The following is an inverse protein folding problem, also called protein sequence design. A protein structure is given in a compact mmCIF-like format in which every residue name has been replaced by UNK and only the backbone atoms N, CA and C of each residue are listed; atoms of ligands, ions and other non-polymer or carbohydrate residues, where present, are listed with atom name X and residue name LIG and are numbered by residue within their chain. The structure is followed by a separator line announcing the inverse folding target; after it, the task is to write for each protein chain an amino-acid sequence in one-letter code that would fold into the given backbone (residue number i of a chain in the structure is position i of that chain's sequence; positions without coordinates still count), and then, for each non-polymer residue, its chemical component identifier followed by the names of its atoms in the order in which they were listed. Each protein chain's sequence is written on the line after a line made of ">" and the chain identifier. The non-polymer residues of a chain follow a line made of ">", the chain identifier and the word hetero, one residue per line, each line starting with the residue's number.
data_IF_327756786801
#
_entry.id   IF_327756786801
#
_cell.length_a   1.000
_cell.length_b   1.000
_cell.length_c   1.000
_cell.angle_alpha   90.00
_cell.angle_beta   90.00
_cell.angle_gamma   90.00
#
_symmetry.space_group_name_H-M   'P 1'
#
loop_
_entity.id
_entity.type
_entity.pdbx_description
1 polymer ?
#
# COMPACT_ATOMS: atom_id res chain seq x y z
N UNK A 1 51.24 -40.93 13.86
CA UNK A 1 50.07 -41.87 13.47
C UNK A 1 49.13 -40.28 13.26
N UNK A 2 48.63 -40.57 11.94
CA UNK A 2 47.58 -39.91 11.83
C UNK A 2 46.25 -40.09 12.11
N UNK A 3 45.31 -39.70 12.59
CA UNK A 3 44.21 -39.89 13.32
C UNK A 3 42.96 -39.59 12.08
N UNK A 4 42.70 -40.29 11.29
CA UNK A 4 41.80 -39.77 10.18
C UNK A 4 39.84 -39.47 11.28
N UNK A 5 39.83 -38.33 11.15
CA UNK A 5 38.63 -38.02 11.77
C UNK A 5 37.51 -38.23 10.92
N UNK A 6 36.77 -39.24 11.22
CA UNK A 6 35.19 -39.74 10.36
C UNK A 6 34.56 -38.24 10.59
N UNK A 7 34.72 -37.57 9.46
CA UNK A 7 33.43 -37.14 8.69
C UNK A 7 31.89 -37.55 9.34
N UNK A 8 31.83 -37.07 10.54
CA UNK A 8 30.06 -37.34 10.76
C UNK A 8 29.02 -36.86 9.99
N UNK A 9 28.44 -37.35 8.59
CA UNK A 9 27.53 -36.51 7.56
C UNK A 9 26.58 -36.39 8.61
N UNK A 10 25.75 -34.88 7.82
CA UNK A 10 24.45 -34.99 8.62
C UNK A 10 23.43 -36.31 8.18
N UNK A 11 22.67 -36.91 9.00
CA UNK A 11 21.81 -37.52 8.76
C UNK A 11 20.39 -37.29 7.82
N UNK A 12 19.41 -38.36 6.82
CA UNK A 12 18.45 -37.80 6.02
C UNK A 12 17.02 -37.32 7.04
N UNK A 13 17.21 -37.90 8.10
CA UNK A 13 16.12 -37.55 9.45
C UNK A 13 16.09 -36.35 10.05
N UNK A 14 17.41 -36.22 9.88
CA UNK A 14 17.72 -34.28 10.55
C UNK A 14 17.53 -33.91 9.06
N UNK A 15 17.33 -33.97 8.38
CA UNK A 15 17.07 -32.82 7.09
C UNK A 15 15.44 -33.19 7.03
N UNK A 16 14.71 -34.37 7.05
CA UNK A 16 13.63 -34.09 7.10
C UNK A 16 13.05 -33.39 8.09
N UNK A 17 13.24 -33.29 9.24
CA UNK A 17 12.78 -32.63 10.35
C UNK A 17 13.28 -31.07 10.12
N UNK A 18 14.18 -30.59 9.83
CA UNK A 18 14.31 -29.02 9.55
C UNK A 18 13.62 -28.73 8.25
N UNK A 19 13.05 -29.95 7.17
CA UNK A 19 12.50 -29.34 6.12
C UNK A 19 11.08 -29.52 6.75
N UNK A 20 10.36 -29.89 7.69
CA UNK A 20 9.44 -30.03 8.03
C UNK A 20 8.88 -28.48 9.49
N UNK A 21 10.13 -28.19 9.97
CA UNK A 21 9.61 -27.12 10.78
C UNK A 21 10.03 -26.05 9.59
N UNK A 22 10.39 -25.86 8.67
CA UNK A 22 10.41 -24.60 7.66
C UNK A 22 9.33 -24.82 7.26
N UNK A 23 8.64 -25.86 6.32
CA UNK A 23 7.57 -25.85 6.24
C UNK A 23 6.24 -25.27 6.99
N UNK A 24 6.10 -25.52 8.30
CA UNK A 24 4.99 -24.84 9.39
C UNK A 24 5.22 -23.58 9.74
N UNK A 25 6.43 -23.02 9.24
CA UNK A 25 6.87 -21.58 9.28
C UNK A 25 6.59 -21.13 8.17
N UNK A 26 6.76 -21.35 7.50
CA UNK A 26 6.23 -20.86 6.10
C UNK A 26 5.08 -20.93 5.70
N UNK A 27 4.23 -21.46 6.60
CA UNK A 27 2.84 -21.46 6.05
C UNK A 27 2.20 -20.40 6.90
N UNK A 28 3.13 -20.26 7.68
CA UNK A 28 2.09 -18.87 8.89
C UNK A 28 2.98 -17.58 8.75
N UNK A 29 4.07 -17.18 7.74
CA UNK A 29 5.08 -16.62 7.60
C UNK A 29 4.39 -15.34 6.23
N UNK A 30 4.35 -16.86 4.97
CA UNK A 30 3.99 -16.13 4.15
C UNK A 30 2.67 -15.76 3.66
N UNK A 31 1.37 -15.82 4.07
CA UNK A 31 0.57 -15.05 4.23
C UNK A 31 0.31 -13.43 5.21
N UNK A 32 1.13 -13.66 6.08
CA UNK A 32 1.73 -12.57 7.02
C UNK A 32 2.38 -11.12 6.27
N UNK A 33 3.19 -11.80 5.61
CA UNK A 33 4.28 -11.01 4.73
C UNK A 33 3.48 -11.15 3.65
N UNK A 34 2.74 -11.56 2.68
CA UNK A 34 1.58 -10.88 1.83
C UNK A 34 0.98 -9.92 2.49
N UNK A 35 0.35 -9.72 3.71
CA UNK A 35 -0.27 -8.60 4.21
C UNK A 35 0.56 -6.96 4.26
N UNK A 36 2.10 -7.63 4.81
CA UNK A 36 3.12 -6.78 4.66
C UNK A 36 2.96 -5.90 3.31
N UNK A 37 3.23 -6.30 2.69
CA UNK A 37 3.87 -5.95 1.01
C UNK A 37 3.00 -5.42 0.67
N UNK A 38 1.18 -5.71 1.08
CA UNK A 38 0.09 -5.24 0.41
C UNK A 38 -0.18 -3.51 1.70
N UNK A 39 0.14 -3.63 2.39
CA UNK A 39 0.19 -2.53 3.19
C UNK A 39 1.53 -1.64 2.45
N UNK A 40 2.68 -2.19 2.78
CA UNK A 40 3.53 -1.21 2.05
C UNK A 40 3.46 -0.37 0.61
N UNK A 41 2.87 -1.22 -0.36
CA UNK A 41 2.36 -0.92 -1.47
C UNK A 41 1.16 0.32 -1.71
N UNK A 42 0.11 0.02 -0.34
CA UNK A 42 -0.95 1.42 -0.42
C UNK A 42 0.03 2.39 0.39
N UNK A 43 0.56 2.60 1.37
CA UNK A 43 1.74 3.46 1.98
C UNK A 43 2.01 4.00 0.64
N UNK A 44 2.92 3.38 -0.19
CA UNK A 44 3.86 4.37 -1.07
C UNK A 44 2.87 5.20 -2.43
N UNK A 45 1.42 4.77 -2.69
CA UNK A 45 0.53 5.47 -3.21
C UNK A 45 -0.04 6.25 -2.15
N UNK A 46 -0.58 6.19 -0.88
CA UNK A 46 -0.75 7.48 -0.32
C UNK A 46 0.54 8.51 -0.37
N UNK A 47 1.85 7.96 -0.30
CA UNK A 47 2.85 9.41 -0.19
C UNK A 47 3.03 9.53 -1.80
N UNK A 48 2.88 9.22 -2.76
CA UNK A 48 2.76 9.54 -4.35
C UNK A 48 1.53 10.62 -4.40
N UNK A 49 0.30 10.41 -3.59
CA UNK A 49 -0.70 10.90 -4.28
C UNK A 49 -0.77 12.46 -2.82
N UNK A 50 0.29 12.80 -2.18
CA UNK A 50 0.76 13.42 -1.30
C UNK A 50 0.63 14.83 -1.63
N UNK A 51 1.22 14.79 -3.04
CA UNK A 51 0.94 16.55 -3.94
C UNK A 51 -0.74 17.04 -4.42
N UNK A 52 -1.43 15.93 -4.15
CA UNK A 52 -2.61 16.07 -4.69
C UNK A 52 -3.53 16.74 -3.26
N UNK A 53 -3.29 15.81 -2.32
CA UNK A 53 -3.89 16.01 -0.97
C UNK A 53 -2.99 17.16 -0.73
N UNK A 54 -2.42 18.34 -0.76
CA UNK A 54 -1.90 19.38 -0.80
C UNK A 54 -2.77 20.26 -1.81
N UNK A 55 -2.81 19.89 -2.69
CA UNK A 55 -3.25 21.20 -3.80
C UNK A 55 -4.94 21.16 -3.46
N UNK A 56 -6.01 20.23 -3.13
CA UNK A 56 -6.91 20.37 -2.80
C UNK A 56 -7.24 20.87 -1.31
N UNK A 57 -6.23 20.72 -0.48
CA UNK A 57 -6.09 21.32 0.91
C UNK A 57 -5.70 22.97 0.63
N UNK A 58 -5.14 23.36 -0.32
CA UNK A 58 -4.84 24.88 -0.15
C UNK A 58 -6.06 25.23 -1.05
N UNK A 59 -6.79 24.98 -2.31
CA UNK A 59 -8.25 24.86 -3.10
C UNK A 59 -9.13 25.23 -1.79
N UNK A 60 -9.58 24.18 -0.72
CA UNK A 60 -10.56 24.12 -0.09
C UNK A 60 -9.91 25.53 1.07
N UNK A 61 -8.87 25.44 1.35
CA UNK A 61 -8.67 26.68 2.52
C UNK A 61 -9.02 28.47 1.53
N UNK A 62 -8.84 28.36 0.53
CA UNK A 62 -9.14 29.43 -0.30
C UNK A 62 -10.91 29.57 -1.05
N UNK A 63 -11.39 28.60 -1.03
CA UNK A 63 -12.92 28.76 -1.76
C UNK A 63 -14.19 28.06 -0.46
N UNK A 64 -13.83 27.60 0.67
CA UNK A 64 -13.95 27.09 1.19
C UNK A 64 -15.20 25.98 0.59
N UNK A 65 -14.82 25.45 -0.75
CA UNK A 65 -15.28 24.56 -1.38
C UNK A 65 -14.46 22.76 -1.63
N UNK A 66 -14.95 22.09 -1.74
CA UNK A 66 -13.63 20.78 -2.50
C UNK A 66 -13.98 20.65 -3.31
N UNK A 67 -13.89 21.59 -4.53
CA UNK A 67 -14.14 21.26 -5.55
C UNK A 67 -13.09 21.24 -6.79
N UNK A 68 -12.16 20.35 -7.16
CA UNK A 68 -10.63 20.16 -7.35
C UNK A 68 -10.72 20.73 -8.84
N UNK A 69 -9.61 21.79 -8.90
CA UNK A 69 -9.51 22.03 -10.04
C UNK A 69 -9.09 21.33 -11.50
N UNK A 70 -9.03 21.86 -12.74
CA UNK A 70 -9.09 21.31 -13.89
C UNK A 70 -7.41 20.42 -14.05
N UNK A 71 -6.81 21.75 -13.01
CA UNK A 71 -5.33 20.88 -13.34
C UNK A 71 -5.14 19.73 -12.25
N UNK A 72 -5.46 20.18 -10.95
CA UNK A 72 -5.23 18.71 -9.77
C UNK A 72 -5.88 17.75 -10.66
N UNK A 73 -7.29 17.76 -11.37
CA UNK A 73 -7.27 16.74 -12.26
C UNK A 73 -6.18 16.06 -13.21
N UNK A 74 -5.90 16.48 -13.60
CA UNK A 74 -5.01 16.94 -14.85
C UNK A 74 -3.79 15.66 -14.38
N UNK A 75 -3.30 16.39 -13.38
CA UNK A 75 -1.65 15.84 -12.76
C UNK A 75 -2.25 14.70 -11.93
N UNK A 76 -3.49 14.52 -11.33
CA UNK A 76 -3.48 13.00 -11.12
C UNK A 76 -3.99 11.94 -11.99
N UNK A 77 -4.40 12.33 -13.34
CA UNK A 77 -4.19 11.53 -14.25
C UNK A 77 -2.70 10.96 -15.07
N UNK A 78 -1.65 12.03 -14.95
CA UNK A 78 -0.20 12.06 -15.10
C UNK A 78 0.27 11.25 -14.33
N UNK A 79 -0.51 11.22 -13.06
CA UNK A 79 0.32 10.99 -11.72
C UNK A 79 0.86 9.18 -11.81
N UNK A 80 1.79 8.72 -12.09
CA UNK A 80 2.17 7.64 -11.74
C UNK A 80 3.08 7.22 -10.42
N UNK A 81 2.68 5.80 -9.87
CA UNK A 81 3.51 5.26 -8.67
C UNK A 81 4.10 4.11 -9.42
N UNK A 82 4.58 3.18 -7.88
CA UNK A 82 5.44 1.78 -8.35
C UNK A 82 4.64 1.25 -9.06
N UNK A 83 3.13 1.03 -8.18
CA UNK A 83 2.08 -0.05 -8.16
C UNK A 83 0.64 0.43 -8.99
N UNK A 84 1.05 1.87 -9.97
CA UNK A 84 -0.11 2.39 -10.59
C UNK A 84 0.54 3.18 -11.79
N UNK A 85 -0.22 3.16 -12.73
CA UNK A 85 0.42 3.54 -14.28
C UNK A 85 0.16 5.21 -14.06
N UNK A 86 0.43 6.25 -14.81
CA UNK A 86 -0.43 6.91 -15.13
C UNK A 86 -1.96 6.76 -15.74
N UNK A 87 -2.56 7.28 -15.61
CA UNK A 87 -4.45 7.29 -15.33
C UNK A 87 -4.50 6.24 -14.77
N UNK A 88 -3.75 5.86 -13.97
CA UNK A 88 -3.93 5.11 -12.28
C UNK A 88 -4.18 5.58 -11.14
N UNK A 89 -4.81 7.33 -11.26
CA UNK A 89 -4.88 8.13 -10.20
C UNK A 89 -5.59 8.73 -10.78
N UNK A 90 -6.78 9.22 -10.01
CA UNK A 90 -7.96 10.27 -10.70
C UNK A 90 -8.56 10.79 -9.50
N UNK A 91 -8.76 12.35 -9.28
CA UNK A 91 -9.89 13.33 -8.45
C UNK A 91 -10.88 13.02 -8.90
N UNK A 92 -12.13 12.60 -8.04
CA UNK A 92 -13.79 13.19 -8.10
C UNK A 92 -14.28 14.55 -7.18
N UNK A 93 -15.18 14.84 -7.50
CA UNK A 93 -15.83 16.10 -7.06
C UNK A 93 -15.90 15.06 -5.51
N UNK A 94 -16.04 16.65 -4.47
CA UNK A 94 -15.18 16.45 -3.29
C UNK A 94 -13.88 16.48 -2.58
N UNK A 95 -13.01 15.88 -3.32
CA UNK A 95 -11.73 15.62 -3.24
C UNK A 95 -11.30 14.57 -3.33
N UNK A 96 -12.17 13.75 -3.71
CA UNK A 96 -11.93 11.94 -3.47
C UNK A 96 -10.69 11.64 -4.10
N UNK A 97 -10.03 11.29 -4.17
CA UNK A 97 -8.70 10.73 -5.25
C UNK A 97 -8.82 9.13 -4.64
N UNK A 98 -8.87 8.51 -6.30
CA UNK A 98 -8.84 6.95 -6.71
C UNK A 98 -7.42 6.62 -6.68
N UNK A 99 -6.95 5.39 -6.72
CA UNK A 99 -5.77 4.98 -7.13
C UNK A 99 -6.12 3.07 -7.19
N UNK A 100 -6.22 2.92 -8.76
CA UNK A 100 -6.08 1.94 -9.05
C UNK A 100 -4.84 1.35 -9.40
N UNK A 101 -4.69 -0.13 -8.49
CA UNK A 101 -3.26 -0.59 -8.83
C UNK A 101 -3.59 -1.43 -9.89
N UNK A 102 -2.18 -1.86 -10.53
CA UNK A 102 -2.11 -2.72 -11.86
C UNK A 102 -1.34 -4.08 -11.43
N UNK A 103 -0.28 -3.28 -10.42
CA UNK A 103 0.76 -4.48 -10.06
C UNK A 103 0.57 -4.90 -8.63
N UNK A 104 1.36 -5.62 -8.38
CA UNK A 104 2.30 -6.24 -7.06
C UNK A 104 0.88 -7.06 -6.51
N UNK A 105 1.04 -6.93 -4.77
CA UNK A 105 -0.32 -7.91 -4.19
C UNK A 105 -1.55 -7.20 -3.94
N UNK A 106 -1.75 -5.98 -4.19
CA UNK A 106 -2.75 -4.81 -4.34
C UNK A 106 -3.36 -4.91 -6.13
N UNK A 107 -2.66 -5.45 -6.76
CA UNK A 107 -3.10 -5.75 -8.22
C UNK A 107 -4.63 -6.02 -8.56
N UNK A 108 -5.24 -4.80 -9.25
CA UNK A 108 -6.71 -4.96 -10.06
C UNK A 108 -7.94 -4.28 -8.56
N UNK A 109 -6.83 -3.74 -7.28
CA UNK A 109 -7.95 -3.20 -6.17
C UNK A 109 -7.75 -1.80 -6.36
N UNK A 110 -8.91 -0.79 -5.79
CA UNK A 110 -8.50 0.28 -5.80
C UNK A 110 -8.57 1.41 -4.45
N UNK A 111 -7.46 1.93 -4.27
CA UNK A 111 -7.72 2.55 -3.00
C UNK A 111 -8.69 4.06 -3.46
N UNK A 112 -9.33 4.30 -2.43
CA UNK A 112 -9.74 5.65 -2.24
C UNK A 112 -9.51 6.38 -0.91
N UNK A 113 -8.86 7.57 -1.40
CA UNK A 113 -8.81 8.23 -0.21
C UNK A 113 -10.02 9.16 -0.38
N UNK A 114 -10.42 9.91 0.99
CA UNK A 114 -11.34 10.69 1.15
C UNK A 114 -10.95 11.43 1.78
N UNK A 115 -11.33 13.27 1.91
CA UNK A 115 -10.76 14.52 2.89
C UNK A 115 -11.59 14.42 3.93
N UNK A 116 -11.62 14.62 5.11
CA UNK A 116 -12.69 14.45 6.13
C UNK A 116 -12.50 15.92 6.65
N UNK A 117 -13.67 16.95 6.50
CA UNK A 117 -13.56 18.31 7.14
C UNK A 117 -14.18 18.43 8.46
N UNK A 118 -13.27 18.71 9.27
CA UNK A 118 -13.85 19.54 10.48
C UNK A 118 -13.55 20.98 10.76
N UNK A 119 -14.56 21.48 11.12
CA UNK A 119 -15.06 22.54 11.77
C UNK A 119 -14.08 23.55 10.24
N UNK A 120 -14.75 23.47 9.15
CA UNK A 120 -13.99 24.03 7.83
C UNK A 120 -12.62 24.27 7.07
N UNK A 121 -11.95 22.67 7.91
CA UNK A 121 -10.48 22.34 7.63
C UNK A 121 -10.53 20.89 7.07
N UNK A 122 -9.47 20.84 6.37
CA UNK A 122 -9.47 19.15 6.06
C UNK A 122 -8.54 18.36 7.23
N UNK A 123 -9.12 17.74 8.21
CA UNK A 123 -9.06 17.40 9.39
C UNK A 123 -7.75 16.10 9.20
N UNK A 124 -8.22 15.15 8.86
CA UNK A 124 -7.65 13.78 7.97
C UNK A 124 -8.40 13.72 6.62
N UNK A 125 -7.20 12.61 6.13
CA UNK A 125 -7.69 12.18 5.07
C UNK A 125 -8.06 10.39 5.54
N UNK A 126 -8.95 9.57 4.51
CA UNK A 126 -9.54 8.58 5.02
C UNK A 126 -9.40 7.58 3.84
N UNK A 127 -8.66 6.36 4.40
CA UNK A 127 -8.47 5.08 3.16
C UNK A 127 -9.76 4.55 2.97
N UNK A 128 -9.92 3.60 2.04
CA UNK A 128 -10.94 2.73 1.89
C UNK A 128 -10.77 1.70 0.22
N UNK A 129 -11.55 0.59 0.50
CA UNK A 129 -11.50 0.53 -0.99
C UNK A 129 -11.01 -0.99 -1.21
N UNK A 130 -9.79 -1.26 -0.52
CA UNK A 130 -8.86 -2.11 -0.60
C UNK A 130 -9.62 -3.58 0.28
N UNK A 131 -9.65 -4.75 -0.21
CA UNK A 131 -10.05 -6.29 0.07
C UNK A 131 -10.06 -6.13 1.79
N UNK A 132 -8.69 -6.19 2.37
CA UNK A 132 -8.85 -6.35 3.65
C UNK A 132 -8.19 -4.96 3.88
N UNK A 133 -9.07 -4.56 5.42
CA UNK A 133 -8.96 -3.50 6.18
C UNK A 133 -7.46 -3.49 6.21
N UNK A 134 -6.74 -4.42 7.15
CA UNK A 134 -5.35 -4.80 7.23
C UNK A 134 -4.62 -3.81 6.06
N UNK A 135 -4.64 -3.83 4.91
CA UNK A 135 -3.58 -3.45 3.97
C UNK A 135 -3.97 -1.94 3.87
N UNK A 136 -4.69 -1.28 4.47
CA UNK A 136 -4.89 0.05 4.63
C UNK A 136 -3.42 0.64 5.41
N UNK A 137 -3.25 2.10 5.02
CA UNK A 137 -2.19 2.53 6.26
C UNK A 137 -2.37 3.07 7.31
N UNK A 138 -1.97 2.94 7.84
CA UNK A 138 -2.15 3.46 9.96
C UNK A 138 -2.44 4.90 9.46
N UNK A 139 -1.55 5.63 8.48
CA UNK A 139 -1.67 6.90 8.80
C UNK A 139 -3.46 7.89 8.04
N UNK A 140 -4.07 6.52 7.29
CA UNK A 140 -5.55 7.06 6.45
C UNK A 140 -6.44 5.76 7.06
N UNK A 141 -6.05 5.44 8.18
CA UNK A 141 -7.18 4.44 8.46
C UNK A 141 -8.34 5.42 9.44
#
# INVERSE_FOLDING_TARGET
>A
MNTKKIQKGFTLIELMIVVAIIAILAAIALPAYQDYVARAQATESLSATGGLQADIAVEYSETNAIAPAAETIAEATALAGKYFPAGGAAVAAGGVITVAFNSGALSGQTMTITPTLNSGQISRWTCTGLTKTQHIPSGCR
#
